data_IF_155771392233
#
_entry.id   IF_155771392233
#
_cell.length_a   1.000
_cell.length_b   1.000
_cell.length_c   1.000
_cell.angle_alpha   90.00
_cell.angle_beta   90.00
_cell.angle_gamma   90.00
#
_symmetry.space_group_name_H-M   'P 1'
#
loop_
_entity.id
_entity.type
_entity.pdbx_description
1 polymer ?
#
# COMPACT_ATOMS: atom_id res chain seq x y z
N UNK A 1 -51.47 35.05 -22.24
CA UNK A 1 -50.68 34.50 -22.58
C UNK A 1 -50.01 33.45 -21.19
N UNK A 2 -49.93 31.91 -22.12
CA UNK A 2 -49.66 31.78 -23.47
C UNK A 2 -48.24 31.25 -23.14
N UNK A 3 -48.59 29.21 -23.07
CA UNK A 3 -48.36 28.16 -22.87
C UNK A 3 -47.42 27.89 -23.93
N UNK A 4 -46.01 27.69 -23.95
CA UNK A 4 -45.67 26.96 -25.02
C UNK A 4 -44.32 25.90 -24.71
N UNK A 5 -44.57 24.66 -24.56
CA UNK A 5 -43.12 23.58 -24.56
C UNK A 5 -42.49 23.23 -25.37
N UNK A 6 -41.16 23.16 -24.55
CA UNK A 6 -39.84 22.70 -25.22
C UNK A 6 -39.31 21.57 -25.69
N UNK A 7 -40.14 21.19 -27.15
CA UNK A 7 -39.71 19.88 -27.93
C UNK A 7 -38.07 19.57 -27.00
N UNK A 8 -37.96 18.19 -26.21
CA UNK A 8 -36.53 17.49 -26.61
C UNK A 8 -36.70 16.47 -27.90
N UNK A 9 -35.90 16.46 -28.65
CA UNK A 9 -35.82 15.64 -29.85
C UNK A 9 -35.07 14.29 -29.23
N UNK A 10 -35.07 13.20 -29.63
CA UNK A 10 -34.76 12.02 -28.71
C UNK A 10 -34.19 11.69 -30.36
N UNK A 11 -33.00 11.20 -30.19
CA UNK A 11 -32.07 10.67 -31.25
C UNK A 11 -31.90 9.28 -30.88
N UNK A 12 -32.60 8.51 -31.47
CA UNK A 12 -32.23 7.08 -31.30
C UNK A 12 -31.26 6.89 -32.38
N UNK A 13 -30.06 6.60 -31.96
CA UNK A 13 -28.63 6.18 -33.06
C UNK A 13 -28.76 4.42 -33.16
N UNK A 14 -29.61 3.66 -34.29
CA UNK A 14 -29.59 2.73 -34.54
C UNK A 14 -27.81 2.14 -34.87
N UNK A 15 -26.88 1.75 -34.07
CA UNK A 15 -25.83 1.46 -34.34
C UNK A 15 -25.83 -0.14 -34.97
N UNK A 16 -25.23 -0.19 -36.46
CA UNK A 16 -25.25 -1.69 -37.13
C UNK A 16 -24.52 -3.05 -36.49
N UNK A 17 -25.26 -3.98 -36.50
CA UNK A 17 -24.29 -5.13 -36.24
C UNK A 17 -23.53 -5.54 -36.86
N UNK A 18 -22.58 -5.26 -36.69
CA UNK A 18 -21.26 -6.47 -37.57
C UNK A 18 -21.34 -7.66 -36.58
N UNK A 19 -21.71 -8.35 -37.50
CA UNK A 19 -21.02 -9.51 -36.64
C UNK A 19 -19.70 -9.91 -37.27
N UNK A 20 -18.81 -9.68 -36.21
CA UNK A 20 -17.24 -10.16 -36.57
C UNK A 20 -17.35 -11.61 -36.16
N UNK A 21 -17.01 -12.54 -37.43
CA UNK A 21 -16.52 -13.93 -37.21
C UNK A 21 -15.41 -14.19 -36.73
N UNK A 22 -15.47 -14.77 -35.75
CA UNK A 22 -14.38 -15.01 -34.74
C UNK A 22 -13.93 -16.23 -35.21
N UNK A 23 -12.68 -16.47 -35.66
CA UNK A 23 -11.77 -17.59 -36.28
C UNK A 23 -11.23 -18.06 -35.37
N UNK A 24 -11.38 -19.13 -34.58
CA UNK A 24 -11.01 -20.32 -33.71
C UNK A 24 -9.20 -20.37 -34.21
N UNK A 25 -8.45 -18.96 -33.97
CA UNK A 25 -7.22 -20.10 -33.62
C UNK A 25 -6.60 -19.78 -32.48
N UNK A 26 -6.06 -21.88 -32.61
CA UNK A 26 -5.35 -21.79 -31.62
C UNK A 26 -4.50 -21.50 -30.71
N UNK A 27 -4.25 -21.02 -29.85
CA UNK A 27 -3.34 -20.83 -29.13
C UNK A 27 -2.25 -21.66 -29.24
N UNK A 28 -0.85 -21.46 -29.95
CA UNK A 28 0.09 -22.10 -29.46
C UNK A 28 0.66 -22.11 -27.90
N UNK A 29 0.85 -22.35 -27.26
CA UNK A 29 0.94 -22.05 -25.89
C UNK A 29 2.23 -22.46 -25.97
N UNK A 30 2.87 -21.19 -26.67
CA UNK A 30 4.51 -21.41 -26.19
C UNK A 30 5.09 -21.64 -24.53
N UNK A 31 4.94 -22.63 -24.60
CA UNK A 31 5.90 -23.25 -22.79
C UNK A 31 7.41 -21.91 -22.37
N UNK A 32 6.71 -20.91 -22.16
CA UNK A 32 8.14 -20.51 -22.12
C UNK A 32 8.86 -21.11 -20.93
N UNK A 33 9.94 -21.55 -21.08
CA UNK A 33 10.84 -22.72 -19.75
C UNK A 33 10.95 -21.73 -18.88
N UNK A 34 9.86 -21.48 -17.99
CA UNK A 34 10.28 -20.37 -16.50
C UNK A 34 11.67 -20.90 -16.30
N UNK A 35 12.60 -20.53 -16.42
CA UNK A 35 14.30 -20.71 -15.85
C UNK A 35 13.94 -20.43 -14.34
N UNK A 36 13.91 -21.62 -13.53
CA UNK A 36 13.37 -21.58 -12.35
C UNK A 36 14.51 -21.35 -11.57
N UNK A 37 14.36 -20.00 -11.15
CA UNK A 37 15.87 -19.29 -10.54
C UNK A 37 16.27 -19.89 -9.44
N UNK A 38 17.09 -20.09 -9.09
CA UNK A 38 17.63 -21.08 -7.43
C UNK A 38 16.87 -20.16 -6.37
N UNK A 39 16.49 -21.26 -5.87
CA UNK A 39 15.05 -20.62 -4.84
C UNK A 39 16.11 -19.83 -3.80
N UNK A 40 15.45 -19.13 -3.55
CA UNK A 40 16.70 -18.26 -2.24
C UNK A 40 16.37 -18.78 -1.21
N UNK A 41 17.40 -19.04 -0.15
CA UNK A 41 17.48 -19.29 1.00
C UNK A 41 16.40 -19.38 1.61
N UNK A 42 15.27 -20.29 1.88
CA UNK A 42 13.89 -20.34 2.57
C UNK A 42 14.17 -19.30 4.33
N UNK A 43 15.25 -19.07 4.48
CA UNK A 43 15.81 -17.73 5.85
C UNK A 43 15.63 -16.23 5.42
N UNK A 44 15.46 -16.04 4.01
CA UNK A 44 15.23 -15.05 3.49
C UNK A 44 14.45 -14.32 3.22
N UNK A 45 13.28 -14.86 3.30
CA UNK A 45 12.06 -14.23 2.95
C UNK A 45 11.53 -13.15 3.51
N UNK A 46 11.96 -12.94 4.96
CA UNK A 46 11.47 -11.60 5.79
C UNK A 46 12.81 -10.44 5.16
N UNK A 47 13.65 -10.77 4.95
CA UNK A 47 14.81 -10.03 4.15
C UNK A 47 14.45 -9.16 3.31
N UNK A 48 13.69 -10.27 2.09
CA UNK A 48 13.09 -9.51 1.14
C UNK A 48 12.13 -8.98 0.85
N UNK A 49 10.84 -9.27 1.85
CA UNK A 49 10.03 -8.07 1.97
C UNK A 49 10.51 -7.00 2.97
N UNK A 50 11.25 -6.78 3.67
CA UNK A 50 11.85 -5.69 3.84
C UNK A 50 12.38 -4.68 3.01
N UNK A 51 13.30 -5.57 2.42
CA UNK A 51 13.95 -4.76 1.00
C UNK A 51 13.53 -4.17 0.22
N UNK A 52 12.04 -4.89 -0.12
CA UNK A 52 11.14 -4.50 -1.10
C UNK A 52 9.89 -3.45 -0.61
N UNK A 53 9.89 -3.33 0.79
CA UNK A 53 9.17 -2.66 1.31
C UNK A 53 9.99 -1.29 1.13
N UNK A 54 11.33 -1.04 1.76
CA UNK A 54 12.61 0.18 1.50
C UNK A 54 12.21 0.45 0.14
N UNK A 55 11.98 -0.47 -0.90
CA UNK A 55 12.11 0.10 -2.20
C UNK A 55 10.89 0.99 -2.32
N UNK A 56 9.86 0.58 -2.26
CA UNK A 56 8.66 0.89 -1.75
C UNK A 56 8.17 2.48 -1.44
N UNK A 57 9.40 2.70 -0.13
CA UNK A 57 9.40 3.98 0.31
C UNK A 57 10.97 4.81 -0.29
N UNK A 58 11.01 4.30 -1.26
CA UNK A 58 11.92 4.75 -2.22
C UNK A 58 13.21 4.94 -1.15
N UNK A 59 13.65 4.13 -0.96
CA UNK A 59 14.78 4.05 0.41
C UNK A 59 16.14 2.86 -0.95
N UNK A 60 17.04 3.70 -1.45
CA UNK A 60 18.03 3.17 -1.88
C UNK A 60 18.96 2.38 -0.91
N UNK A 61 18.38 0.49 -1.32
CA UNK A 61 18.77 -0.33 -0.48
C UNK A 61 19.49 -1.49 -1.02
N UNK A 62 20.84 -1.70 -0.88
CA UNK A 62 21.43 -2.99 -1.69
C UNK A 62 20.57 -4.19 -1.07
N UNK A 63 20.18 -5.39 -1.53
CA UNK A 63 19.82 -5.91 -0.81
C UNK A 63 21.33 -6.83 0.18
N UNK A 64 22.29 -6.99 -0.23
CA UNK A 64 23.01 -7.34 0.65
C UNK A 64 23.74 -6.94 2.02
N UNK A 65 23.55 -5.74 2.08
CA UNK A 65 23.57 -4.80 3.25
C UNK A 65 22.11 -5.00 4.37
N UNK A 66 21.18 -5.65 4.02
CA UNK A 66 20.09 -6.45 4.93
C UNK A 66 20.69 -7.90 5.02
N UNK A 67 21.30 -8.81 4.32
CA UNK A 67 21.94 -10.37 4.36
C UNK A 67 22.62 -10.17 5.81
N UNK A 68 23.01 -9.81 7.06
CA UNK A 68 23.63 -9.52 7.74
C UNK A 68 22.88 -10.47 9.42
N UNK A 69 23.71 -11.89 9.79
CA UNK A 69 23.24 -12.07 10.94
C UNK A 69 22.92 -11.75 11.96
N UNK A 70 22.80 -10.37 12.56
CA UNK A 70 22.00 -9.33 13.04
C UNK A 70 20.70 -9.59 12.81
N UNK A 71 20.01 -9.63 11.45
CA UNK A 71 18.30 -9.55 11.14
C UNK A 71 18.42 -10.84 10.50
N UNK A 72 19.02 -12.06 10.62
CA UNK A 72 18.69 -13.19 10.15
C UNK A 72 19.09 -14.57 11.62
N UNK A 73 18.82 -13.99 12.64
CA UNK A 73 19.13 -14.87 13.72
C UNK A 73 19.21 -16.57 13.62
N UNK A 74 18.40 -17.01 12.29
CA UNK A 74 17.73 -18.34 13.05
C UNK A 74 17.93 -19.21 11.32
N UNK A 75 18.49 -20.28 11.53
CA UNK A 75 17.82 -20.71 9.87
C UNK A 75 16.62 -20.85 9.17
N UNK A 76 15.76 -20.95 10.03
CA UNK A 76 14.28 -20.74 9.93
C UNK A 76 14.00 -19.28 9.67
N UNK A 77 14.27 -18.28 9.61
CA UNK A 77 14.68 -17.12 9.27
C UNK A 77 14.27 -15.66 10.68
N UNK A 78 13.83 -14.64 9.85
CA UNK A 78 13.68 -13.07 10.69
C UNK A 78 12.65 -13.50 11.60
N UNK A 79 13.26 -12.97 13.05
CA UNK A 79 11.95 -12.39 14.08
C UNK A 79 11.36 -11.60 13.27
N UNK A 80 10.36 -10.65 13.77
CA UNK A 80 9.58 -9.27 13.65
C UNK A 80 10.34 -8.33 14.33
N UNK A 81 11.13 -8.73 15.51
CA UNK A 81 12.12 -7.80 16.08
C UNK A 81 13.11 -7.17 15.08
N UNK A 82 13.88 -8.73 14.65
CA UNK A 82 14.88 -8.41 13.51
C UNK A 82 15.08 -7.67 12.44
N UNK A 83 13.08 -7.65 11.63
CA UNK A 83 13.11 -6.83 10.74
C UNK A 83 12.63 -5.44 10.91
N UNK A 84 11.80 -5.58 12.22
CA UNK A 84 11.75 -3.89 12.40
C UNK A 84 13.16 -3.20 12.50
N UNK A 85 14.32 -4.05 13.73
CA UNK A 85 15.95 -3.73 13.28
C UNK A 85 16.47 -3.53 11.97
N UNK A 86 16.25 -4.46 11.03
CA UNK A 86 16.90 -3.67 10.02
C UNK A 86 15.93 -2.52 9.14
N UNK A 87 14.61 -2.40 9.09
CA UNK A 87 14.35 -1.31 8.79
C UNK A 87 14.64 0.46 9.32
N UNK A 88 14.60 0.18 10.42
CA UNK A 88 14.89 1.71 11.20
C UNK A 88 16.86 1.74 10.88
N UNK A 89 17.17 1.26 10.10
CA UNK A 89 18.95 1.53 9.86
C UNK A 89 18.68 2.43 8.65
N UNK A 90 17.77 2.14 8.16
CA UNK A 90 17.01 3.49 6.88
C UNK A 90 16.29 4.35 7.02
N UNK A 91 16.32 4.81 8.22
CA UNK A 91 14.92 6.14 7.89
C UNK A 91 13.83 5.45 8.11
N UNK A 92 13.06 4.48 8.68
CA UNK A 92 11.92 4.39 8.42
C UNK A 92 11.88 2.90 9.50
N UNK A 93 10.47 3.20 10.24
CA UNK A 93 9.77 3.13 10.89
C UNK A 93 9.28 1.86 10.94
N UNK A 94 9.71 0.61 11.37
CA UNK A 94 8.68 -0.81 11.49
C UNK A 94 7.88 -0.71 12.66
N UNK A 95 6.22 -0.58 12.70
CA UNK A 95 5.34 -0.83 14.17
C UNK A 95 5.07 -2.37 13.76
N UNK A 96 5.11 -3.35 14.82
CA UNK A 96 4.69 -4.46 14.72
C UNK A 96 3.03 -4.48 15.03
N UNK A 97 2.58 -4.86 14.51
CA UNK A 97 0.76 -4.73 14.71
C UNK A 97 0.32 -6.51 14.70
N UNK A 98 -0.81 -6.67 15.64
CA UNK A 98 -1.31 -8.04 15.69
C UNK A 98 -2.38 -7.89 15.65
N UNK A 99 -2.95 -8.87 15.25
CA UNK A 99 -4.62 -8.55 14.94
C UNK A 99 -5.18 -7.48 14.10
N UNK A 100 -4.79 -7.69 12.76
CA UNK A 100 -5.04 -6.58 11.82
C UNK A 100 -6.28 -7.35 11.19
N UNK A 101 -6.94 -7.12 10.37
CA UNK A 101 -8.56 -6.89 9.84
C UNK A 101 -8.23 -6.73 8.56
N UNK A 102 -8.73 -7.19 7.45
CA UNK A 102 -8.39 -7.37 5.98
C UNK A 102 -8.74 -5.66 5.67
N UNK A 103 -9.80 -5.24 6.56
CA UNK A 103 -10.21 -3.83 6.68
C UNK A 103 -9.40 -2.75 6.55
N UNK A 104 -8.36 -3.68 8.05
CA UNK A 104 -7.06 -2.46 8.40
C UNK A 104 -6.40 -2.43 7.49
N UNK A 105 -5.97 -3.54 6.41
CA UNK A 105 -5.00 -3.68 5.45
C UNK A 105 -5.93 -2.84 3.85
N UNK A 106 -7.02 -3.21 3.67
CA UNK A 106 -7.40 -2.31 3.01
C UNK A 106 -7.58 -0.53 3.07
N UNK A 107 -7.29 0.29 4.00
CA UNK A 107 -7.62 1.49 4.42
C UNK A 107 -5.92 1.45 4.56
N UNK A 108 -4.97 0.57 4.75
CA UNK A 108 -3.64 1.44 5.08
C UNK A 108 -2.79 1.72 3.94
N UNK A 109 -2.19 2.98 3.84
CA UNK A 109 -1.84 4.06 3.21
C UNK A 109 -0.03 3.53 3.37
N UNK A 110 0.45 2.24 3.96
CA UNK A 110 1.56 2.17 4.21
C UNK A 110 1.63 0.60 3.64
N UNK A 111 2.86 0.27 3.11
CA UNK A 111 3.57 -1.24 2.96
C UNK A 111 3.56 -2.00 4.49
N UNK A 112 3.28 -2.81 4.17
CA UNK A 112 2.46 -4.09 5.31
C UNK A 112 3.76 -5.49 5.15
N UNK A 113 4.84 -5.78 6.13
CA UNK A 113 5.33 -6.89 5.91
C UNK A 113 4.39 -7.88 7.02
N UNK A 114 4.15 -8.87 6.06
CA UNK A 114 3.14 -10.00 6.67
C UNK A 114 3.53 -11.14 7.42
N UNK A 115 3.24 -11.41 8.09
CA UNK A 115 3.28 -13.24 8.70
C UNK A 115 2.32 -14.25 8.30
N UNK A 116 2.83 -14.87 7.41
CA UNK A 116 1.85 -16.25 6.70
C UNK A 116 2.67 -17.31 6.88
N UNK A 117 1.33 -18.53 6.50
CA UNK A 117 1.99 -19.35 6.37
C UNK A 117 2.40 -19.65 4.88
N UNK A 118 3.82 -20.74 4.59
CA UNK A 118 4.59 -20.60 3.30
C UNK A 118 3.50 -21.66 2.66
N UNK A 119 2.34 -22.26 2.92
CA UNK A 119 1.61 -22.89 1.98
C UNK A 119 0.29 -23.08 3.02
N UNK A 120 -1.07 -23.41 2.61
CA UNK A 120 -1.62 -23.91 2.80
C UNK A 120 -2.24 -24.95 3.87
N UNK A 121 -1.30 -26.29 3.56
CA UNK A 121 -0.91 -26.64 4.17
C UNK A 121 0.30 -26.80 5.46
N UNK A 122 0.87 -26.31 5.56
CA UNK A 122 1.72 -25.75 6.40
C UNK A 122 0.62 -25.03 7.89
N UNK A 123 1.19 -25.88 9.06
CA UNK A 123 0.55 -25.84 10.30
C UNK A 123 1.02 -24.30 11.26
N UNK A 124 2.50 -24.09 10.88
CA UNK A 124 3.23 -22.40 11.11
C UNK A 124 3.06 -21.59 10.19
N UNK A 125 3.51 -20.44 10.67
CA UNK A 125 3.35 -19.29 10.16
C UNK A 125 4.90 -19.01 10.35
N UNK A 126 5.45 -19.28 8.73
CA UNK A 126 7.20 -18.98 9.11
C UNK A 126 7.28 -18.58 7.65
N UNK A 127 6.67 -17.96 7.17
CA UNK A 127 7.16 -16.54 6.09
C UNK A 127 7.00 -15.57 5.94
N UNK A 128 6.94 -14.63 5.46
CA UNK A 128 7.16 -13.52 5.44
C UNK A 128 6.92 -12.82 4.00
N UNK A 129 6.17 -12.09 3.56
CA UNK A 129 5.72 -11.50 2.61
C UNK A 129 5.54 -9.60 2.80
N UNK A 130 5.59 -9.03 1.67
CA UNK A 130 5.24 -7.59 1.78
C UNK A 130 3.72 -7.50 0.85
N UNK A 131 3.10 -6.95 1.56
CA UNK A 131 1.58 -5.90 1.16
C UNK A 131 2.02 -4.93 0.76
N UNK A 132 2.03 -4.30 -0.58
CA UNK A 132 2.43 -3.18 -1.29
C UNK A 132 0.67 -2.50 -1.30
N UNK A 133 -0.47 -2.62 -1.26
CA UNK A 133 -2.10 -1.90 -1.24
C UNK A 133 -2.51 -2.62 -1.83
N UNK A 134 -3.71 -1.64 -2.33
CA UNK A 134 -4.93 -2.47 -2.85
C UNK A 134 -5.13 -2.25 -4.33
N UNK A 135 -5.09 -3.29 -5.60
CA UNK A 135 -5.72 -2.44 -6.81
C UNK A 135 -7.26 -3.57 -7.21
N UNK A 136 -7.91 -3.10 -7.42
CA UNK A 136 -8.70 -3.57 -8.04
C UNK A 136 -9.26 -4.96 -7.29
N UNK A 137 -9.48 -4.26 -5.79
CA UNK A 137 -10.04 -4.65 -4.64
C UNK A 137 -9.10 -6.33 -4.05
N UNK A 138 -8.20 -6.27 -4.37
CA UNK A 138 -7.03 -7.18 -4.34
C UNK A 138 -5.91 -6.50 -3.27
N UNK A 139 -5.36 -7.39 -2.94
CA UNK A 139 -4.13 -7.09 -2.00
C UNK A 139 -3.06 -7.50 -3.23
N UNK A 140 -2.33 -6.36 -2.89
CA UNK A 140 -0.90 -6.78 -3.95
C UNK A 140 0.46 -7.27 -2.93
N UNK A 141 0.75 -8.35 -3.22
CA UNK A 141 1.74 -8.82 -2.91
C UNK A 141 2.98 -9.10 -3.63
N UNK A 142 4.04 -8.96 -2.61
CA UNK A 142 5.52 -9.41 -3.45
C UNK A 142 6.15 -10.40 -2.25
N UNK A 143 6.41 -11.53 -2.45
CA UNK A 143 6.56 -12.97 -1.99
C UNK A 143 8.37 -13.32 -2.48
N UNK A 144 9.32 -12.73 -1.72
CA UNK A 144 10.72 -13.10 -2.03
C UNK A 144 10.74 -12.15 -3.84
N UNK A 145 11.54 -12.74 -4.35
CA UNK A 145 11.94 -11.83 -5.73
C UNK A 145 11.06 -11.93 -7.08
N UNK A 146 9.80 -12.54 -6.26
CA UNK A 146 8.72 -12.29 -7.66
C UNK A 146 8.21 -11.27 -7.85
N UNK A 147 7.80 -10.92 -9.27
CA UNK A 147 7.11 -9.83 -9.13
C UNK A 147 5.69 -9.28 -8.29
N UNK A 148 5.45 -8.51 -8.42
CA UNK A 148 4.25 -8.13 -7.37
C UNK A 148 2.77 -8.77 -8.04
N UNK A 149 1.80 -9.36 -7.25
CA UNK A 149 0.97 -10.25 -7.83
C UNK A 149 -0.40 -9.84 -7.51
N UNK A 150 -1.39 -9.97 -7.75
CA UNK A 150 -2.43 -9.94 -6.98
C UNK A 150 -3.05 -11.22 -6.53
N UNK A 151 -3.79 -10.80 -5.05
CA UNK A 151 -4.43 -12.16 -4.81
C UNK A 151 -5.27 -11.48 -3.52
N UNK A 152 -6.69 -12.52 -3.47
CA UNK A 152 -7.68 -12.18 -2.88
C UNK A 152 -8.02 -11.84 -1.57
N UNK A 153 -8.35 -11.13 -1.04
CA UNK A 153 -8.50 -11.23 0.65
C UNK A 153 -8.63 -12.05 1.34
N UNK A 154 -9.79 -12.92 0.43
CA UNK A 154 -10.06 -14.60 1.37
C UNK A 154 -9.44 -15.31 1.26
N UNK A 155 -8.18 -15.84 0.08
CA UNK A 155 -6.69 -16.28 -0.07
C UNK A 155 -5.98 -15.85 1.04
N UNK A 156 -5.56 -14.06 1.46
CA UNK A 156 -4.76 -13.69 2.32
C UNK A 156 -4.97 -14.13 3.38
N UNK A 157 -6.77 -14.41 4.10
CA UNK A 157 -6.77 -14.53 5.25
C UNK A 157 -6.44 -16.09 5.67
N UNK A 158 -6.51 -16.79 4.20
CA UNK A 158 -6.83 -18.20 4.74
C UNK A 158 -5.19 -18.23 5.61
N UNK A 159 -4.31 -17.84 5.15
CA UNK A 159 -2.45 -17.89 4.99
C UNK A 159 -2.46 -17.00 6.15
N UNK A 160 -3.13 -16.20 6.75
CA UNK A 160 -2.23 -14.87 7.62
C UNK A 160 -3.21 -14.81 9.03
N UNK A 161 -1.66 -14.56 9.88
CA UNK A 161 -2.26 -14.81 11.61
C UNK A 161 -2.59 -13.47 11.90
N UNK A 162 -2.92 -12.50 11.09
CA UNK A 162 -2.95 -10.96 11.24
C UNK A 162 -1.93 -10.29 11.87
N UNK A 163 -0.69 -11.25 11.63
CA UNK A 163 0.34 -9.63 12.25
C UNK A 163 1.23 -9.47 11.24
N UNK A 164 1.44 -8.07 11.16
CA UNK A 164 2.31 -7.53 10.34
C UNK A 164 3.38 -6.41 10.74
N UNK A 165 4.20 -6.07 10.14
CA UNK A 165 5.46 -4.91 10.24
C UNK A 165 4.72 -3.52 9.33
N UNK A 166 4.23 -2.91 9.99
CA UNK A 166 3.82 -1.09 9.21
C UNK A 166 5.12 -0.63 8.81
N UNK A 167 5.23 -0.35 7.54
CA UNK A 167 6.71 0.74 7.76
C UNK A 167 6.17 1.80 6.98
N UNK A 168 6.65 2.84 7.38
CA UNK A 168 6.27 4.17 7.42
C UNK A 168 8.04 5.39 7.83
N UNK A 169 8.25 5.92 6.35
CA UNK A 169 9.16 6.68 6.46
C UNK A 169 9.11 7.71 8.01
N UNK A 170 10.25 8.06 8.60
CA UNK A 170 10.38 9.19 9.59
C UNK A 170 10.76 10.35 9.09
N UNK A 171 11.21 10.36 7.57
CA UNK A 171 11.52 11.23 7.34
C UNK A 171 10.16 12.81 6.89
N UNK A 172 8.78 12.07 7.47
CA UNK A 172 7.64 12.75 7.79
C UNK A 172 7.49 13.62 8.91
N UNK A 173 8.04 13.56 10.19
CA UNK A 173 7.82 13.87 11.23
C UNK A 173 9.06 15.13 11.64
N UNK A 174 10.06 14.68 10.86
CA UNK A 174 11.31 15.16 11.79
C UNK A 174 11.63 17.02 11.18
N UNK A 175 11.05 17.35 9.93
CA UNK A 175 11.75 18.48 9.20
C UNK A 175 9.85 19.53 9.14
N UNK A 176 9.67 20.01 9.58
CA UNK A 176 8.75 21.41 9.77
C UNK A 176 9.79 22.35 9.28
N UNK A 177 10.76 21.95 8.29
CA UNK A 177 11.65 23.39 7.53
C UNK A 177 11.18 22.32 6.12
N UNK A 178 10.15 22.45 5.84
CA UNK A 178 9.73 22.69 4.34
C UNK A 178 10.66 22.05 2.97
N UNK A 179 10.60 20.81 3.22
CA UNK A 179 10.82 19.93 2.38
C UNK A 179 9.88 19.67 1.15
N UNK A 180 9.90 20.21 -0.37
CA UNK A 180 8.86 20.66 -1.36
C UNK A 180 8.97 19.00 -1.63
N UNK A 181 9.51 17.56 -1.25
CA UNK A 181 9.74 16.16 -1.27
C UNK A 181 8.50 15.78 -1.11
N UNK A 182 7.14 16.21 -0.12
CA UNK A 182 6.60 15.52 0.30
C UNK A 182 5.29 15.82 -0.07
N UNK A 183 5.43 16.87 -0.88
CA UNK A 183 4.35 17.76 -2.32
C UNK A 183 4.46 16.30 -3.23
N UNK A 184 5.37 16.05 -4.16
CA UNK A 184 5.46 15.03 -5.09
C UNK A 184 5.09 14.08 -5.21
N UNK A 185 5.25 13.03 -3.63
CA UNK A 185 4.48 12.16 -3.21
C UNK A 185 3.01 11.86 -3.11
N UNK A 186 2.40 13.46 -2.64
CA UNK A 186 0.90 13.29 -2.60
C UNK A 186 0.73 13.72 -3.67
N UNK A 187 1.34 14.24 -4.62
CA UNK A 187 0.61 14.69 -6.06
C UNK A 187 1.02 13.31 -6.84
N UNK A 188 1.59 12.24 -6.61
CA UNK A 188 1.57 10.78 -7.31
C UNK A 188 0.19 10.21 -6.97
N UNK A 189 -0.45 10.16 -6.17
CA UNK A 189 -1.71 9.92 -5.30
C UNK A 189 -2.76 10.50 -5.42
N UNK A 190 -2.95 12.03 -5.63
CA UNK A 190 -3.95 12.97 -5.83
C UNK A 190 -4.46 13.08 -7.24
N UNK A 191 -5.64 12.64 -7.74
CA UNK A 191 -6.15 12.69 -9.10
C UNK A 191 -6.07 15.17 -9.20
N UNK A 192 -5.24 15.49 -10.27
CA UNK A 192 -5.14 16.81 -10.49
C UNK A 192 -6.39 17.60 -10.76
N UNK A 193 -6.77 17.85 -9.50
CA UNK A 193 -8.41 18.93 -9.44
C UNK A 193 -7.19 20.47 -9.56
N UNK A 194 -7.18 21.53 -10.38
CA UNK A 194 -6.64 22.27 -10.35
C UNK A 194 -6.88 23.70 -9.27
N UNK A 195 -7.48 23.50 -8.38
CA UNK A 195 -7.90 24.41 -7.70
C UNK A 195 -7.45 24.30 -6.41
N UNK A 196 -6.35 24.32 -5.77
CA UNK A 196 -5.82 24.86 -4.68
C UNK A 196 -4.45 25.85 -4.65
N UNK A 197 -5.29 27.57 -4.65
CA UNK A 197 -4.81 28.64 -4.31
C UNK A 197 -4.73 28.70 -2.60
N UNK A 198 -3.17 28.53 -2.08
CA UNK A 198 -3.09 28.44 -0.87
C UNK A 198 -1.68 29.53 -0.97
N UNK A 199 -2.36 31.01 -0.95
CA UNK A 199 -1.58 32.02 -0.66
C UNK A 199 -0.85 31.99 0.89
N UNK A 200 0.56 32.51 0.76
CA UNK A 200 1.45 31.88 1.12
C UNK A 200 2.06 33.11 2.42
N UNK A 201 1.60 33.68 3.21
CA UNK A 201 1.49 34.76 3.85
C UNK A 201 1.14 34.88 5.31
N UNK A 202 2.09 35.25 5.82
CA UNK A 202 1.92 35.40 7.19
C UNK A 202 1.91 34.24 8.28
N UNK A 203 2.54 33.43 8.87
CA UNK A 203 2.59 32.33 10.55
C UNK A 203 3.59 33.54 10.89
N UNK A 204 3.40 34.34 11.83
CA UNK A 204 4.70 34.80 12.83
C UNK A 204 4.28 33.88 14.07
N UNK A 205 5.41 33.83 14.65
CA UNK A 205 5.48 32.80 15.70
C UNK A 205 5.29 33.90 16.97
N UNK A 206 4.46 33.19 18.24
CA UNK A 206 4.45 34.27 19.13
C UNK A 206 4.00 32.77 20.13
N UNK A 207 5.17 32.48 20.70
CA UNK A 207 5.22 31.44 22.40
C UNK A 207 3.91 32.70 23.46
N UNK A 208 3.01 32.02 23.73
CA UNK A 208 2.40 32.78 25.11
C UNK A 208 1.76 32.02 25.73
N UNK A 209 2.55 31.47 27.11
CA UNK A 209 1.89 30.48 28.42
C UNK A 209 0.86 31.70 28.82
N UNK A 210 -0.24 30.23 28.81
CA UNK A 210 -1.38 31.06 29.51
C UNK A 210 -2.05 30.13 29.55
N UNK A 211 -2.21 29.39 31.30
CA UNK A 211 -3.24 28.83 31.60
C UNK A 211 -5.02 29.62 31.82
N UNK A 212 -5.56 28.50 31.87
CA UNK A 212 -7.38 29.23 32.08
C UNK A 212 -7.50 27.77 32.04
N UNK A 213 -8.53 27.71 33.32
CA UNK A 213 -9.88 26.60 33.18
C UNK A 213 -11.31 26.83 32.99
N UNK A 214 -11.87 26.16 32.77
CA UNK A 214 -13.78 26.09 32.79
C UNK A 214 -13.94 26.70 31.36
N UNK A 215 -14.70 25.62 30.68
CA UNK A 215 -15.62 25.79 30.69
C UNK A 215 -16.82 24.89 29.39
N UNK A 216 -17.57 24.47 29.89
CA UNK A 216 -18.74 23.49 28.98
C UNK A 216 -19.45 24.12 27.74
N UNK A 217 -19.27 23.71 26.53
CA UNK A 217 -20.40 23.80 25.38
C UNK A 217 -20.31 22.27 23.91
N UNK A 218 -21.18 21.77 24.21
CA UNK A 218 -20.94 20.69 23.50
C UNK A 218 -21.75 21.14 21.97
N UNK A 219 -20.23 20.73 21.24
CA UNK A 219 -19.96 20.73 19.50
C UNK A 219 -20.36 19.49 18.97
N UNK A 220 -21.01 18.59 18.59
CA UNK A 220 -20.74 17.55 17.69
C UNK A 220 -19.62 17.73 16.88
N UNK A 221 -18.88 17.49 16.72
CA UNK A 221 -17.89 17.39 15.59
C UNK A 221 -17.84 16.22 15.04
N UNK A 222 -18.85 16.44 13.69
CA UNK A 222 -19.41 15.57 12.72
C UNK A 222 -18.29 15.01 11.64
N UNK A 223 -17.44 13.77 12.26
CA UNK A 223 -16.15 13.69 11.16
C UNK A 223 -16.61 13.06 10.07
N UNK A 224 -16.92 14.46 8.98
CA UNK A 224 -16.70 13.68 7.55
C UNK A 224 -15.37 12.11 6.81
N UNK A 225 -15.63 11.98 7.28
CA UNK A 225 -14.66 10.52 6.64
C UNK A 225 -15.03 10.84 4.96
N UNK A 226 -14.36 11.11 4.44
CA UNK A 226 -14.61 11.04 3.24
C UNK A 226 -13.60 9.70 2.63
N UNK A 227 -14.50 8.67 2.19
CA UNK A 227 -13.83 7.56 1.50
C UNK A 227 -13.92 7.91 0.04
N UNK A 228 -12.80 8.06 -0.79
CA UNK A 228 -12.80 8.36 -1.94
C UNK A 228 -12.04 6.79 -2.61
N UNK A 229 -13.03 6.51 -3.64
CA UNK A 229 -13.04 5.26 -4.36
C UNK A 229 -11.89 5.37 -5.61
N UNK A 230 -10.72 5.32 -5.94
CA UNK A 230 -9.56 5.52 -6.75
C UNK A 230 -9.54 4.04 -7.40
N UNK A 231 -10.47 4.03 -9.21
CA UNK A 231 -9.86 2.77 -10.24
C UNK A 231 -8.68 2.64 -10.03
N UNK A 232 -8.19 1.97 -10.29
CA UNK A 232 -6.51 1.88 -10.57
C UNK A 232 -6.74 1.19 -12.14
N UNK A 233 -6.04 1.57 -13.24
CA UNK A 233 -6.29 1.14 -14.38
C UNK A 233 -4.56 0.43 -15.05
#
# INVERSE_FOLDING_TARGET
MGILPKLTIVFIALASSSVSRCTAGEPSVSTVEQRKLPLAPRSYCGIYAVWQGLKVLNKDVAFQDLVDAKYVGSPEGSTAAELVAAVERYDVRGIVQARMSNEMLESSQHPIVLHVRSSLVSESYDHWMLFVGVADGKAMICNGLEAEKPMSFARLSSIWDGTGIVLSDTGCWGDLGVSTACKDQCNRFAPRHSDCSLDSRTCSTRTAVRSAATAFGGGFCTFVVCYQFGLWR
#
